data_IF_762434608350
#
_entry.id   IF_762434608350
#
_cell.length_a   1.000
_cell.length_b   1.000
_cell.length_c   1.000
_cell.angle_alpha   90.00
_cell.angle_beta   90.00
_cell.angle_gamma   90.00
#
_symmetry.space_group_name_H-M   'P 1'
#
loop_
_entity.id
_entity.type
_entity.pdbx_description
1 polymer ?
#
# COMPACT_ATOMS: atom_id res chain seq x y z
N UNK A 1 -30.04 -91.96 -23.99
CA UNK A 1 -30.09 -92.85 -23.21
C UNK A 1 -28.73 -92.82 -22.30
N UNK A 2 -28.19 -92.79 -20.99
CA UNK A 2 -27.14 -92.62 -20.00
C UNK A 2 -25.55 -91.55 -20.71
N UNK A 3 -25.41 -90.74 -20.52
CA UNK A 3 -24.84 -90.20 -19.25
C UNK A 3 -23.43 -91.07 -18.91
N UNK A 4 -21.84 -90.48 -18.38
CA UNK A 4 -21.46 -89.38 -17.97
C UNK A 4 -20.30 -89.75 -18.54
N UNK A 5 -19.08 -88.27 -18.63
CA UNK A 5 -18.68 -88.17 -17.24
C UNK A 5 -17.39 -87.05 -17.71
N UNK A 6 -17.10 -85.82 -16.58
CA UNK A 6 -16.01 -85.29 -16.22
C UNK A 6 -15.42 -84.22 -17.35
N UNK A 7 -15.14 -83.19 -17.37
CA UNK A 7 -14.06 -81.51 -17.87
C UNK A 7 -13.51 -81.69 -16.27
N UNK A 8 -12.34 -81.78 -16.68
CA UNK A 8 -10.68 -81.45 -15.90
C UNK A 8 -10.43 -80.15 -16.49
N UNK A 9 -10.21 -79.19 -15.73
CA UNK A 9 -10.34 -77.43 -16.00
C UNK A 9 -8.59 -77.71 -15.77
N UNK A 10 -7.59 -77.46 -16.97
CA UNK A 10 -6.63 -76.93 -17.23
C UNK A 10 -6.25 -75.64 -16.92
N UNK A 11 -5.54 -75.19 -15.58
CA UNK A 11 -5.54 -73.46 -14.52
C UNK A 11 -4.08 -73.40 -15.51
N UNK A 12 -4.52 -72.29 -16.53
CA UNK A 12 -3.00 -72.09 -16.70
C UNK A 12 -3.13 -70.81 -16.77
N UNK A 13 -1.97 -70.45 -15.87
CA UNK A 13 -0.91 -69.23 -14.60
C UNK A 13 0.37 -68.80 -15.81
N UNK A 14 -0.64 -67.87 -16.49
CA UNK A 14 0.09 -66.49 -17.05
C UNK A 14 0.77 -65.75 -16.35
N UNK A 15 1.87 -65.76 -16.32
CA UNK A 15 2.72 -64.72 -15.44
C UNK A 15 2.99 -63.48 -16.25
N UNK A 16 2.25 -62.41 -16.10
CA UNK A 16 2.37 -61.13 -16.74
C UNK A 16 3.73 -60.70 -15.24
N UNK A 17 4.48 -60.22 -16.42
CA UNK A 17 5.40 -59.29 -15.51
C UNK A 17 5.30 -57.92 -16.08
N UNK A 18 4.53 -57.27 -15.04
CA UNK A 18 4.27 -55.75 -14.88
C UNK A 18 5.35 -55.46 -14.74
N UNK A 19 6.23 -54.52 -16.29
CA UNK A 19 7.16 -53.52 -16.22
C UNK A 19 6.55 -51.99 -15.30
N UNK A 20 6.94 -52.02 -14.47
CA UNK A 20 6.45 -50.75 -13.26
C UNK A 20 7.54 -49.85 -14.54
N UNK A 21 6.79 -48.67 -15.26
CA UNK A 21 7.41 -47.80 -15.97
C UNK A 21 7.43 -46.86 -14.57
N UNK A 22 7.72 -46.37 -13.61
CA UNK A 22 7.89 -45.01 -12.77
C UNK A 22 8.19 -43.84 -13.56
N UNK A 23 7.07 -43.51 -14.03
CA UNK A 23 6.84 -42.14 -13.99
C UNK A 23 7.70 -41.12 -12.78
N UNK A 24 8.89 -40.67 -12.85
CA UNK A 24 9.16 -39.75 -11.99
C UNK A 24 8.34 -38.35 -12.33
N UNK A 25 7.63 -37.98 -11.78
CA UNK A 25 6.96 -36.66 -11.95
C UNK A 25 7.72 -36.30 -11.37
N UNK A 26 8.78 -35.62 -11.98
CA UNK A 26 9.67 -34.26 -11.34
C UNK A 26 8.83 -32.88 -10.44
N UNK A 27 8.64 -32.87 -9.20
CA UNK A 27 8.20 -31.44 -8.71
C UNK A 27 9.06 -30.38 -9.69
N UNK A 28 8.21 -29.77 -10.84
CA UNK A 28 8.59 -28.39 -11.07
C UNK A 28 8.57 -27.43 -9.72
N UNK A 29 9.36 -27.75 -9.01
CA UNK A 29 9.88 -26.75 -7.66
C UNK A 29 11.46 -25.95 -8.42
N UNK A 30 10.65 -25.39 -9.41
CA UNK A 30 11.23 -23.43 -9.81
C UNK A 30 10.69 -22.83 -8.70
N UNK A 31 10.13 -23.00 -7.49
CA UNK A 31 10.05 -21.73 -6.36
C UNK A 31 11.50 -21.28 -6.24
N UNK A 32 12.28 -20.55 -6.62
CA UNK A 32 13.50 -19.67 -5.95
C UNK A 32 12.47 -19.20 -5.00
N UNK A 33 12.76 -19.82 -3.77
CA UNK A 33 12.38 -18.63 -2.47
C UNK A 33 13.54 -17.57 -2.75
N UNK A 34 12.33 -16.35 -2.84
CA UNK A 34 12.91 -15.50 -3.11
C UNK A 34 13.63 -14.65 -1.70
N UNK A 35 14.69 -14.50 -1.45
CA UNK A 35 15.40 -14.69 -0.03
C UNK A 35 15.12 -12.80 -0.21
N UNK A 36 14.59 -12.91 1.02
CA UNK A 36 14.13 -11.14 1.68
C UNK A 36 16.03 -10.66 1.66
N UNK A 37 15.67 -9.22 1.17
CA UNK A 37 16.83 -8.50 1.41
C UNK A 37 16.55 -6.60 1.95
N UNK A 38 17.61 -6.23 2.46
CA UNK A 38 16.99 -5.00 3.40
C UNK A 38 16.65 -3.82 2.39
N UNK A 39 15.70 -3.19 1.90
CA UNK A 39 14.90 -2.06 0.93
C UNK A 39 15.14 -0.70 2.06
N UNK A 40 15.17 -0.65 2.84
CA UNK A 40 14.74 0.49 3.66
C UNK A 40 16.14 0.54 5.01
N UNK A 41 16.99 1.14 5.51
CA UNK A 41 17.32 1.45 6.38
C UNK A 41 17.38 2.75 7.03
N UNK A 42 17.44 2.92 8.73
CA UNK A 42 17.08 3.68 9.02
C UNK A 42 17.94 3.77 10.44
N UNK A 43 19.39 4.66 10.82
CA UNK A 43 19.96 4.05 11.86
C UNK A 43 20.18 5.06 13.29
N UNK A 44 19.84 6.14 13.06
CA UNK A 44 18.83 6.62 13.90
C UNK A 44 17.71 5.90 14.85
N UNK A 45 16.63 5.06 14.25
CA UNK A 45 15.83 4.35 15.02
C UNK A 45 15.93 3.07 15.19
N UNK A 46 17.55 2.76 15.04
CA UNK A 46 17.89 1.08 14.54
C UNK A 46 17.00 0.44 13.93
N UNK A 47 16.21 0.75 12.90
CA UNK A 47 15.39 0.00 12.55
C UNK A 47 16.04 -0.50 10.25
N UNK A 48 15.43 -1.31 10.00
CA UNK A 48 15.38 -2.03 8.73
C UNK A 48 14.33 -2.33 8.40
N UNK A 49 14.01 -2.39 6.91
CA UNK A 49 13.11 -2.98 6.33
C UNK A 49 13.25 -3.69 5.13
N UNK A 50 12.98 -5.15 5.41
CA UNK A 50 13.59 -6.19 4.18
C UNK A 50 11.98 -6.85 3.73
N UNK A 51 12.54 -6.74 2.40
CA UNK A 51 11.12 -7.77 1.87
C UNK A 51 11.91 -8.12 0.39
N UNK A 52 10.88 -9.08 -0.03
CA UNK A 52 10.88 -10.20 -0.93
C UNK A 52 10.89 -9.57 -2.22
N UNK A 53 11.50 -9.61 -3.28
CA UNK A 53 11.54 -9.32 -4.74
C UNK A 53 10.55 -9.64 -5.60
N UNK A 54 9.35 -9.83 -6.20
CA UNK A 54 8.37 -10.72 -6.68
C UNK A 54 7.79 -9.71 -7.74
N UNK A 55 8.54 -10.16 -9.52
CA UNK A 55 7.32 -9.64 -10.28
C UNK A 55 7.60 -7.72 -10.72
N UNK A 56 8.48 -6.89 -10.18
CA UNK A 56 8.20 -5.30 -10.28
C UNK A 56 7.65 -4.95 -9.05
N UNK A 57 7.12 -5.66 -7.76
CA UNK A 57 7.23 -5.50 -6.35
C UNK A 57 8.07 -5.67 -5.38
N UNK A 58 7.85 -5.39 -4.34
CA UNK A 58 8.27 -5.60 -3.06
C UNK A 58 7.41 -5.85 -2.54
N UNK A 59 6.86 -7.25 -1.35
CA UNK A 59 6.35 -8.13 -0.60
C UNK A 59 7.32 -8.56 0.37
N UNK A 60 6.41 -9.30 1.37
CA UNK A 60 6.75 -10.13 2.47
C UNK A 60 7.61 -9.69 3.47
N UNK A 61 7.51 -8.17 3.73
CA UNK A 61 8.11 -7.39 4.84
C UNK A 61 8.39 -7.90 5.54
N UNK A 62 9.40 -7.52 6.28
CA UNK A 62 9.72 -7.64 7.58
C UNK A 62 10.13 -6.25 7.99
N UNK A 63 10.10 -5.74 9.32
CA UNK A 63 10.66 -4.51 9.72
C UNK A 63 11.01 -4.84 10.97
N UNK A 64 12.72 -4.92 11.22
CA UNK A 64 13.57 -5.32 12.03
C UNK A 64 13.79 -3.25 13.17
N UNK A 65 13.27 -3.55 14.08
CA UNK A 65 13.60 -2.47 15.02
C UNK A 65 13.86 -2.47 16.38
N UNK A 66 14.98 -1.63 17.13
CA UNK A 66 15.62 -2.38 18.27
C UNK A 66 16.18 -4.11 18.37
N UNK A 67 16.41 -4.58 17.16
CA UNK A 67 16.24 -6.07 16.97
C UNK A 67 15.66 -7.00 17.39
N UNK A 68 13.99 -6.37 17.28
CA UNK A 68 13.12 -7.15 17.79
C UNK A 68 12.47 -7.11 15.62
N UNK A 69 12.07 -8.45 15.33
CA UNK A 69 11.58 -8.61 13.91
C UNK A 69 10.61 -8.63 13.92
N UNK A 70 9.55 -8.32 13.47
CA UNK A 70 7.84 -8.39 12.82
C UNK A 70 7.60 -8.96 11.47
N UNK A 71 7.22 -10.19 10.71
CA UNK A 71 6.57 -10.04 9.72
C UNK A 71 5.67 -9.08 9.11
N UNK A 72 5.14 -8.31 8.04
CA UNK A 72 3.95 -7.39 7.51
C UNK A 72 3.76 -8.00 6.21
N UNK A 73 2.81 -9.09 6.19
CA UNK A 73 2.49 -10.00 4.86
C UNK A 73 1.17 -9.03 3.59
N UNK A 74 0.72 -7.81 4.30
CA UNK A 74 -0.19 -7.34 3.73
C UNK A 74 0.29 -6.02 2.54
N UNK A 75 1.93 -5.85 3.42
CA UNK A 75 2.40 -4.70 2.73
C UNK A 75 2.81 -4.18 1.12
N UNK A 76 2.75 -3.89 0.85
CA UNK A 76 3.44 -3.73 -0.67
C UNK A 76 4.17 -2.58 -0.93
N UNK A 77 5.42 -2.36 -1.48
CA UNK A 77 5.69 -1.25 -2.63
C UNK A 77 6.32 -1.82 -4.18
N UNK A 78 6.33 -1.18 -4.72
CA UNK A 78 6.88 -0.89 -6.12
C UNK A 78 8.39 -1.12 -6.30
N UNK A 79 8.89 -2.07 -7.08
CA UNK A 79 10.40 -2.34 -7.29
C UNK A 79 10.56 -1.04 -7.67
N UNK A 80 10.72 -0.15 -7.74
CA UNK A 80 11.32 1.28 -8.68
C UNK A 80 12.54 1.65 -7.57
N UNK A 81 13.71 2.17 -7.57
CA UNK A 81 14.80 3.06 -6.54
C UNK A 81 14.56 4.14 -6.43
N UNK A 82 13.17 4.63 -7.64
CA UNK A 82 12.81 6.05 -6.99
C UNK A 82 11.93 6.09 -6.33
N UNK A 83 11.47 5.06 -5.85
CA UNK A 83 9.96 4.98 -5.28
C UNK A 83 10.04 4.08 -3.90
N UNK A 84 11.50 3.61 -3.59
CA UNK A 84 11.49 3.12 -2.86
C UNK A 84 10.87 3.03 -1.51
N UNK A 85 11.06 2.36 -0.26
CA UNK A 85 10.20 2.54 0.77
C UNK A 85 11.11 3.50 1.51
N UNK A 86 10.22 4.69 2.08
CA UNK A 86 10.82 5.46 3.44
C UNK A 86 10.60 5.73 4.66
N UNK A 87 11.70 6.00 5.21
CA UNK A 87 11.96 5.65 6.98
C UNK A 87 11.63 7.32 7.18
N UNK A 88 11.12 7.54 8.61
CA UNK A 88 11.33 8.84 9.12
C UNK A 88 10.76 8.64 10.61
N UNK A 89 11.96 9.10 11.15
CA UNK A 89 11.79 9.22 12.95
C UNK A 89 11.52 10.45 13.80
N UNK A 90 10.37 11.08 14.01
CA UNK A 90 10.10 12.34 14.34
C UNK A 90 9.21 12.09 15.32
N UNK A 91 9.06 12.96 16.30
CA UNK A 91 7.73 13.13 17.39
C UNK A 91 6.51 13.77 17.18
N UNK A 92 5.65 12.99 16.52
CA UNK A 92 4.65 13.37 15.32
C UNK A 92 2.91 13.76 16.11
N UNK A 93 3.15 13.43 17.42
CA UNK A 93 2.53 13.38 18.28
C UNK A 93 2.72 14.27 19.78
N UNK A 94 3.98 14.72 19.70
CA UNK A 94 4.65 15.61 19.99
C UNK A 94 4.55 15.25 21.86
N UNK A 95 4.66 14.25 22.28
CA UNK A 95 5.10 13.51 23.53
C UNK A 95 6.47 13.36 23.73
N UNK A 96 7.50 14.07 23.24
CA UNK A 96 8.52 14.00 23.60
C UNK A 96 9.27 12.71 23.26
N UNK A 97 8.38 11.67 22.62
CA UNK A 97 9.45 10.62 21.87
C UNK A 97 8.82 10.40 20.70
N UNK A 98 9.77 9.67 19.84
CA UNK A 98 9.40 9.80 18.22
C UNK A 98 8.95 7.88 17.51
N UNK A 99 8.31 8.20 16.69
CA UNK A 99 7.65 7.28 15.99
C UNK A 99 8.41 7.27 14.95
N UNK A 100 8.45 5.71 14.42
CA UNK A 100 8.98 5.33 13.35
C UNK A 100 7.64 5.46 12.45
N UNK A 101 8.00 6.22 11.13
CA UNK A 101 7.01 6.20 9.83
C UNK A 101 7.71 5.77 9.24
N UNK A 102 7.23 5.06 7.87
CA UNK A 102 7.07 4.15 6.96
C UNK A 102 6.34 4.73 5.79
N UNK A 103 6.85 4.90 4.51
CA UNK A 103 6.19 5.30 3.45
C UNK A 103 6.13 4.47 2.24
N UNK A 104 5.28 3.49 1.88
CA UNK A 104 4.96 2.77 0.92
C UNK A 104 4.66 3.37 -0.68
N UNK A 105 5.11 2.95 -1.48
CA UNK A 105 4.75 3.59 -2.69
C UNK A 105 4.38 2.49 -3.52
N UNK A 106 2.98 2.54 -3.25
CA UNK A 106 1.75 0.99 -4.31
C UNK A 106 1.73 1.28 -5.20
N UNK A 107 1.93 2.56 -6.09
CA UNK A 107 1.48 2.24 -7.44
C UNK A 107 2.05 3.59 -7.57
N UNK A 108 2.70 3.92 -8.85
CA UNK A 108 2.83 5.03 -9.93
C UNK A 108 2.97 5.21 -11.32
N UNK A 109 2.77 6.12 -12.03
CA UNK A 109 3.24 6.18 -13.39
C UNK A 109 2.31 7.61 -13.71
N UNK A 110 2.48 8.07 -15.28
CA UNK A 110 1.42 8.87 -15.68
C UNK A 110 -0.10 9.69 -14.68
N UNK A 111 0.04 10.35 -13.81
CA UNK A 111 -1.09 10.91 -13.38
C UNK A 111 -1.45 9.91 -12.02
N UNK A 112 -0.62 9.10 -11.54
CA UNK A 112 -1.25 8.18 -10.60
C UNK A 112 0.33 8.26 -9.59
N UNK A 113 0.18 8.37 -8.22
CA UNK A 113 1.05 8.47 -7.35
C UNK A 113 0.44 7.75 -5.84
N UNK A 114 0.80 6.55 -5.78
CA UNK A 114 -0.32 6.05 -5.08
C UNK A 114 0.70 5.89 -3.64
N UNK A 115 0.18 6.63 -2.06
CA UNK A 115 1.40 5.77 -1.22
C UNK A 115 0.66 5.13 0.04
N UNK A 116 1.00 4.09 1.08
CA UNK A 116 0.44 4.37 2.25
C UNK A 116 1.70 4.22 3.17
N UNK A 117 1.06 4.66 4.32
CA UNK A 117 1.97 4.91 5.68
C UNK A 117 1.44 3.90 6.89
N UNK A 118 2.33 3.84 7.27
CA UNK A 118 2.97 2.63 8.55
C UNK A 118 3.42 3.82 9.78
N UNK A 119 2.72 3.92 10.81
CA UNK A 119 3.62 4.42 12.03
C UNK A 119 3.69 3.47 13.14
N UNK A 120 4.54 3.58 13.65
CA UNK A 120 5.02 3.18 14.40
C UNK A 120 5.71 3.57 16.25
N UNK A 121 4.79 3.45 17.41
CA UNK A 121 5.08 4.43 18.21
C UNK A 121 5.51 2.93 19.56
N UNK A 122 6.69 3.73 20.56
CA UNK A 122 6.77 2.87 21.62
C UNK A 122 5.90 2.92 22.79
N UNK A 123 5.68 2.21 23.19
CA UNK A 123 4.44 1.83 24.12
C UNK A 123 4.73 1.98 25.83
N UNK A 124 4.62 2.63 26.64
CA UNK A 124 4.87 2.30 28.20
C UNK A 124 4.66 1.04 28.73
N UNK A 125 4.06 0.23 28.44
CA UNK A 125 3.23 -1.04 28.64
C UNK A 125 3.68 -1.88 27.89
N UNK A 126 4.89 -1.59 27.16
CA UNK A 126 5.47 -3.00 26.08
C UNK A 126 6.80 -2.36 27.14
N UNK A 127 7.67 -4.14 27.41
CA UNK A 127 9.30 -3.97 27.64
C UNK A 127 10.04 -2.86 26.37
N UNK A 128 10.66 -2.03 27.38
CA UNK A 128 11.77 -0.97 26.41
C UNK A 128 12.07 -1.83 25.18
N UNK A 129 11.45 -1.09 24.48
CA UNK A 129 12.22 -1.12 22.51
C UNK A 129 10.45 -1.85 21.79
N UNK A 130 10.20 -2.57 22.53
CA UNK A 130 8.96 -2.75 21.69
C UNK A 130 7.96 -1.97 21.01
N UNK A 131 7.87 -1.64 19.40
CA UNK A 131 6.94 -1.03 18.91
C UNK A 131 5.88 -1.15 18.24
N UNK A 132 4.75 -1.09 18.77
CA UNK A 132 3.97 -0.96 17.81
C UNK A 132 2.77 -0.32 16.76
N UNK A 133 2.46 -0.53 16.10
CA UNK A 133 1.99 0.08 14.97
C UNK A 133 0.04 0.80 15.20
N UNK A 134 0.24 1.77 14.47
CA UNK A 134 -1.00 2.49 15.18
C UNK A 134 -1.77 2.96 13.92
N UNK A 135 -2.89 2.39 13.76
CA UNK A 135 -3.67 2.84 12.78
C UNK A 135 -3.26 4.53 12.12
N UNK A 136 -3.88 4.91 11.04
CA UNK A 136 -3.84 6.27 10.63
C UNK A 136 -5.20 6.15 9.79
N UNK A 137 -6.19 7.13 9.75
CA UNK A 137 -7.31 7.51 9.11
C UNK A 137 -6.98 7.33 7.52
N UNK A 138 -7.90 6.43 6.80
CA UNK A 138 -7.71 6.77 5.52
C UNK A 138 -8.24 8.04 5.14
N UNK A 139 -7.21 8.50 3.74
CA UNK A 139 -7.68 10.04 3.82
C UNK A 139 -8.33 10.12 2.80
N UNK A 140 -8.81 9.12 1.58
CA UNK A 140 -9.88 9.02 0.70
C UNK A 140 -11.70 9.19 1.58
N UNK A 141 -11.62 8.15 2.58
CA UNK A 141 -12.58 8.20 3.52
C UNK A 141 -12.87 9.62 4.38
N UNK A 142 -11.54 10.39 4.36
CA UNK A 142 -11.60 11.44 5.18
C UNK A 142 -12.20 12.63 4.28
N UNK A 143 -11.79 12.16 2.92
CA UNK A 143 -12.38 13.05 1.51
C UNK A 143 -13.77 13.26 1.63
N UNK A 144 -14.32 12.05 1.09
CA UNK A 144 -15.64 12.13 1.13
C UNK A 144 -16.46 12.45 2.21
N UNK A 145 -16.19 12.20 3.57
CA UNK A 145 -16.71 12.68 4.32
C UNK A 145 -16.91 14.16 4.31
N UNK A 146 -15.82 14.81 4.30
CA UNK A 146 -15.80 16.40 4.49
C UNK A 146 -15.59 17.08 3.72
N UNK A 147 -15.19 17.11 2.34
CA UNK A 147 -15.69 17.43 0.90
C UNK A 147 -15.84 17.67 0.14
N UNK A 148 -16.91 18.65 -0.27
CA UNK A 148 -18.15 18.28 -1.38
C UNK A 148 -17.63 19.43 -2.24
N UNK A 149 -17.55 18.77 -3.88
CA UNK A 149 -17.16 19.30 -4.98
C UNK A 149 -18.65 19.93 -6.02
N UNK A 150 -18.06 20.50 -6.99
CA UNK A 150 -18.90 20.63 -7.98
C UNK A 150 -18.22 20.99 -9.57
N UNK A 151 -17.93 20.47 -10.43
CA UNK A 151 -17.07 20.86 -11.55
C UNK A 151 -18.04 21.43 -12.77
N UNK A 152 -17.56 22.35 -13.24
CA UNK A 152 -18.13 22.89 -14.67
C UNK A 152 -17.12 23.16 -15.62
N UNK A 153 -17.40 23.83 -16.62
CA UNK A 153 -16.48 23.88 -17.99
C UNK A 153 -15.34 25.35 -17.59
N UNK A 154 -16.01 25.88 -16.52
CA UNK A 154 -15.30 27.32 -16.34
C UNK A 154 -14.62 27.00 -14.78
N UNK A 155 -15.28 26.58 -14.06
CA UNK A 155 -14.95 26.70 -12.57
C UNK A 155 -14.69 25.20 -11.90
N UNK A 156 -13.78 25.29 -10.86
CA UNK A 156 -13.96 23.82 -9.91
C UNK A 156 -14.52 24.45 -8.41
N UNK A 157 -15.56 24.07 -8.11
CA UNK A 157 -15.57 24.34 -6.64
C UNK A 157 -15.50 23.51 -5.65
N UNK A 158 -14.63 23.77 -4.76
CA UNK A 158 -14.44 23.29 -3.38
C UNK A 158 -14.97 23.53 -1.83
N UNK A 159 -15.71 22.64 -1.12
CA UNK A 159 -16.39 22.86 -0.50
C UNK A 159 -15.99 22.27 1.03
N UNK A 160 -15.25 22.92 2.10
CA UNK A 160 -14.83 22.11 3.61
C UNK A 160 -15.23 22.60 4.82
N UNK A 161 -16.46 21.96 5.24
CA UNK A 161 -16.83 22.74 6.39
C UNK A 161 -18.31 23.86 5.56
N UNK A 162 -17.80 25.06 6.21
CA UNK A 162 -18.39 26.23 6.04
C UNK A 162 -17.68 27.42 5.13
N UNK A 163 -16.16 27.23 4.57
CA UNK A 163 -15.23 27.30 3.51
C UNK A 163 -15.42 27.04 2.23
N UNK A 164 -15.68 27.92 1.42
CA UNK A 164 -15.95 27.66 -0.23
C UNK A 164 -14.69 28.15 -1.18
N UNK A 165 -13.57 27.33 -1.79
CA UNK A 165 -12.93 27.72 -2.52
C UNK A 165 -13.52 27.89 -4.27
N UNK A 166 -13.19 28.71 -4.97
CA UNK A 166 -13.27 28.63 -6.40
C UNK A 166 -11.96 28.75 -7.09
N UNK A 167 -11.70 27.57 -7.91
CA UNK A 167 -10.78 27.88 -8.78
C UNK A 167 -11.05 27.92 -10.31
N UNK A 168 -10.57 28.85 -10.86
CA UNK A 168 -11.01 29.10 -12.31
C UNK A 168 -10.30 28.18 -13.07
N UNK A 169 -10.65 27.40 -14.07
CA UNK A 169 -10.03 26.23 -14.39
C UNK A 169 -10.46 26.42 -16.34
N UNK A 170 -10.69 27.70 -16.87
CA UNK A 170 -10.66 27.99 -18.13
C UNK A 170 -9.61 28.07 -18.89
N UNK A 171 -8.21 28.79 -18.00
CA UNK A 171 -6.60 28.47 -18.14
C UNK A 171 -6.21 26.86 -18.82
N UNK A 172 -7.16 25.79 -18.32
CA UNK A 172 -6.35 24.67 -19.59
C UNK A 172 -7.00 24.35 -20.42
N UNK A 173 -8.06 25.37 -20.99
CA UNK A 173 -9.18 24.71 -22.31
C UNK A 173 -9.39 23.63 -22.36
N UNK A 174 -9.88 23.05 -21.34
CA UNK A 174 -10.89 21.78 -21.16
C UNK A 174 -11.94 21.80 -22.01
N UNK A 175 -12.64 21.09 -22.78
CA UNK A 175 -13.81 20.81 -23.53
C UNK A 175 -14.57 20.37 -22.38
N UNK A 176 -15.95 21.06 -22.23
CA UNK A 176 -16.89 20.42 -21.23
C UNK A 176 -16.59 19.01 -21.51
N UNK A 177 -17.11 18.12 -22.47
CA UNK A 177 -17.01 16.56 -23.21
C UNK A 177 -15.91 15.48 -22.40
N UNK A 178 -14.71 16.73 -22.17
CA UNK A 178 -13.34 15.81 -21.40
C UNK A 178 -13.14 16.05 -20.01
N UNK A 179 -14.30 16.60 -19.51
CA UNK A 179 -14.17 17.01 -18.34
C UNK A 179 -14.26 15.89 -17.40
N UNK A 180 -14.38 15.62 -15.92
CA UNK A 180 -14.94 14.53 -15.61
C UNK A 180 -16.33 15.33 -14.69
N UNK A 181 -17.31 14.35 -14.52
CA UNK A 181 -18.61 14.63 -13.61
C UNK A 181 -18.19 15.43 -12.67
N UNK A 182 -17.54 15.02 -11.63
CA UNK A 182 -16.90 15.99 -10.24
C UNK A 182 -15.45 16.28 -10.29
N UNK A 183 -14.89 17.12 -9.43
CA UNK A 183 -13.55 16.68 -9.23
C UNK A 183 -12.87 15.49 -8.33
N UNK A 184 -12.08 14.66 -8.98
CA UNK A 184 -11.70 13.44 -8.11
C UNK A 184 -10.27 13.79 -7.59
N UNK A 185 -10.50 12.76 -6.78
CA UNK A 185 -8.99 13.08 -5.84
C UNK A 185 -9.13 11.34 -5.46
N UNK A 186 -7.58 10.81 -5.13
CA UNK A 186 -7.24 9.66 -5.06
C UNK A 186 -6.30 9.40 -5.98
N UNK A 187 -6.02 9.25 -7.18
CA UNK A 187 -5.07 9.17 -8.07
C UNK A 187 -3.57 9.54 -7.61
N UNK A 188 -3.67 10.41 -7.11
CA UNK A 188 -1.97 11.09 -6.36
C UNK A 188 -2.44 11.01 -4.90
N UNK A 189 -2.05 10.51 -4.15
CA UNK A 189 -1.71 10.34 -2.80
C UNK A 189 -0.38 10.05 -2.30
N UNK A 190 -0.17 11.35 -1.80
CA UNK A 190 1.16 11.30 -1.06
C UNK A 190 1.64 11.86 -0.13
N UNK A 191 1.92 10.70 0.76
CA UNK A 191 2.45 11.34 2.30
C UNK A 191 3.70 11.72 2.57
N UNK A 192 3.93 12.41 3.79
CA UNK A 192 5.14 13.22 4.29
C UNK A 192 4.86 13.58 5.66
N UNK A 193 6.10 13.71 6.14
CA UNK A 193 6.67 14.34 7.23
C UNK A 193 7.42 15.35 6.82
N UNK A 194 6.48 16.63 7.80
CA UNK A 194 7.28 18.02 7.66
C UNK A 194 7.18 19.09 8.63
N UNK A 195 8.08 19.20 9.55
CA UNK A 195 7.59 20.10 10.61
C UNK A 195 7.51 19.25 11.34
N UNK A 196 8.01 18.05 12.05
CA UNK A 196 7.65 16.92 12.75
C UNK A 196 5.86 16.48 12.72
N UNK A 197 5.50 17.12 11.47
CA UNK A 197 3.53 16.79 11.52
C UNK A 197 3.73 15.70 10.10
N UNK A 198 2.85 14.51 10.61
CA UNK A 198 2.16 13.44 9.57
C UNK A 198 1.13 14.39 8.42
N UNK A 199 1.47 14.25 7.23
CA UNK A 199 0.85 14.99 6.47
C UNK A 199 0.59 13.95 5.22
N UNK A 200 -1.05 14.22 4.70
CA UNK A 200 -1.08 14.00 3.12
C UNK A 200 -1.41 14.87 2.06
N UNK A 201 -0.84 14.96 0.93
CA UNK A 201 -1.79 15.88 -0.42
C UNK A 201 -2.31 15.37 -1.31
N UNK A 202 -3.40 15.42 -1.74
CA UNK A 202 -4.44 15.23 -2.33
C UNK A 202 -4.51 15.95 -3.68
N UNK A 203 -4.21 15.82 -4.79
CA UNK A 203 -4.13 16.74 -5.42
C UNK A 203 -5.92 16.25 -6.62
N UNK A 204 -6.50 17.29 -6.56
CA UNK A 204 -7.71 17.14 -7.97
C UNK A 204 -7.47 17.26 -9.01
N UNK A 205 -8.24 16.21 -9.48
CA UNK A 205 -8.12 15.54 -10.94
C UNK A 205 -9.74 16.23 -11.72
N UNK A 206 -9.47 17.03 -12.51
CA UNK A 206 -10.84 17.22 -13.92
C UNK A 206 -10.60 16.87 -14.50
N UNK A 207 -9.97 16.23 -15.12
CA UNK A 207 -9.76 15.03 -16.89
C UNK A 207 -8.77 14.59 -16.87
N UNK A 208 -8.46 13.50 -17.47
CA UNK A 208 -6.86 12.86 -17.79
C UNK A 208 -5.88 14.11 -18.41
N UNK A 209 -4.70 13.51 -17.22
CA UNK A 209 -3.66 14.50 -16.94
C UNK A 209 -3.60 16.05 -16.76
N UNK A 210 -4.78 16.33 -16.13
CA UNK A 210 -5.10 17.65 -15.38
C UNK A 210 -5.49 17.79 -13.95
N UNK A 211 -4.68 18.57 -13.22
CA UNK A 211 -4.75 18.40 -11.94
C UNK A 211 -5.21 20.04 -11.07
N UNK A 212 -5.90 20.23 -10.16
CA UNK A 212 -6.12 21.64 -9.34
C UNK A 212 -5.99 21.12 -8.09
N UNK A 213 -5.10 22.42 -7.28
CA UNK A 213 -4.80 22.44 -6.19
C UNK A 213 -4.55 20.30 -5.13
N UNK A 214 -4.80 20.60 -4.40
CA UNK A 214 -4.80 19.79 -2.98
C UNK A 214 -5.84 19.43 -2.32
N UNK A 215 -6.45 18.91 -1.72
CA UNK A 215 -6.79 18.66 -0.20
C UNK A 215 -5.32 18.12 0.59
N UNK A 216 -4.93 18.85 1.57
CA UNK A 216 -4.03 18.78 2.92
C UNK A 216 -4.82 18.65 4.13
N UNK A 217 -4.25 16.83 4.30
CA UNK A 217 -4.91 16.60 6.05
C UNK A 217 -3.62 16.85 6.42
N UNK A 218 -3.27 17.23 7.70
CA UNK A 218 -3.11 17.19 8.92
C UNK A 218 -3.12 16.03 9.59
N UNK A 219 -2.67 15.56 10.18
CA UNK A 219 -2.81 14.23 11.12
C UNK A 219 -2.40 14.33 12.80
N UNK A 220 -3.53 14.13 13.84
CA UNK A 220 -3.04 14.33 14.69
C UNK A 220 -3.23 12.79 15.56
N UNK A 221 -2.54 12.22 16.95
CA UNK A 221 -2.75 11.49 17.23
C UNK A 221 -4.22 11.57 18.40
N UNK A 222 -4.99 10.46 18.30
CA UNK A 222 -6.44 10.70 19.07
C UNK A 222 -7.36 9.70 19.25
N UNK A 223 -7.68 9.25 20.26
CA UNK A 223 -8.27 8.30 20.50
C UNK A 223 -7.26 6.86 20.11
N UNK A 224 -6.19 6.74 20.19
CA UNK A 224 -5.56 5.66 20.14
C UNK A 224 -5.10 5.65 18.72
N UNK A 225 -4.97 6.66 17.21
CA UNK A 225 -4.90 6.30 16.08
C UNK A 225 -4.85 7.63 15.70
N UNK A 226 -4.49 7.80 14.54
CA UNK A 226 -3.47 9.11 13.52
C UNK A 226 -5.03 9.41 12.83
N UNK A 227 -5.63 10.43 13.30
CA UNK A 227 -7.35 11.11 12.45
C UNK A 227 -6.88 12.10 12.17
N UNK A 228 -7.70 13.14 11.44
CA UNK A 228 -7.74 14.37 10.62
C UNK A 228 -8.03 15.26 11.71
N UNK A 229 -6.43 15.92 12.21
CA UNK A 229 -6.70 17.16 12.97
C UNK A 229 -7.16 18.52 12.11
N UNK A 230 -7.15 18.63 10.53
CA UNK A 230 -7.22 19.46 10.20
C UNK A 230 -6.75 19.10 8.46
N UNK A 231 -8.37 19.41 7.41
CA UNK A 231 -7.98 19.53 6.23
C UNK A 231 -8.62 20.68 5.59
N UNK A 232 -8.21 20.95 5.01
CA UNK A 232 -7.76 22.54 3.75
C UNK A 232 -7.39 22.13 2.23
N UNK A 233 -7.65 22.79 1.53
CA UNK A 233 -7.43 22.70 -0.05
C UNK A 233 -6.14 24.03 -0.13
N UNK A 234 -5.15 23.83 -0.82
CA UNK A 234 -4.48 24.56 -1.17
C UNK A 234 -3.49 24.13 -2.08
N UNK A 235 -2.51 24.97 -2.53
CA UNK A 235 -1.67 24.74 -3.43
C UNK A 235 -0.42 24.34 -2.53
N UNK A 236 0.35 22.79 -2.02
CA UNK A 236 1.23 22.57 -1.74
C UNK A 236 2.17 21.48 -2.21
N UNK A 237 2.97 22.62 -2.51
CA UNK A 237 3.78 21.55 -3.54
C UNK A 237 5.27 21.74 -2.44
N UNK A 238 4.89 20.41 -1.76
CA UNK A 238 6.75 19.67 -1.31
C UNK A 238 7.42 18.85 -2.35
N UNK A 239 9.07 19.53 -2.86
CA UNK A 239 9.67 18.44 -3.31
C UNK A 239 10.30 17.51 -2.39
N UNK A 240 10.79 16.18 -2.66
CA UNK A 240 11.36 15.43 -2.14
C UNK A 240 12.91 15.47 -2.29
#
# INVERSE_FOLDING_TARGET
>A
MKRWFIVLTATFVMLISIVSVAFAVTPISNKTESKQHAVATLSEAKATLYATKREGYLDNFELQINGVTRSVHDWKNVDNPTYAPRLFYNDINHDGKKELIIILTKDYGTGVLNTEVHVFQSTETTIDGVYEEVLVDNPIAIILKNVKTRLTANVAEIIIGDTKTIEQIEKYHIKQENLFSDVFFGNIVKFGVIDDQLLVSIPGQISPGVFIGAIVIAYEYKDKMYQAKKVEYGNLNWSY
#
